data_IF_333525444972
#
_entry.id   IF_333525444972
#
_cell.length_a   1.000
_cell.length_b   1.000
_cell.length_c   1.000
_cell.angle_alpha   90.00
_cell.angle_beta   90.00
_cell.angle_gamma   90.00
#
_symmetry.space_group_name_H-M   'P 1'
#
loop_
_entity.id
_entity.type
_entity.pdbx_description
1 polymer ?
#
# COMPACT_ATOMS: atom_id res chain seq x y z
N UNK A 1 -26.23 -55.40 -6.12
CA UNK A 1 -25.50 -54.48 -4.90
C UNK A 1 -24.17 -53.50 -6.21
N UNK A 2 -25.05 -52.77 -6.57
CA UNK A 2 -24.11 -51.84 -7.36
C UNK A 2 -24.38 -50.65 -6.99
N UNK A 3 -25.33 -49.60 -6.26
CA UNK A 3 -25.32 -48.49 -5.75
C UNK A 3 -24.71 -47.88 -4.65
N UNK A 4 -23.63 -48.54 -4.05
CA UNK A 4 -23.16 -48.54 -3.09
C UNK A 4 -21.41 -47.84 -3.50
N UNK A 5 -20.63 -48.06 -4.26
CA UNK A 5 -19.85 -48.22 -5.05
C UNK A 5 -18.79 -46.38 -5.41
N UNK A 6 -20.29 -45.79 -5.57
CA UNK A 6 -20.31 -44.53 -6.77
C UNK A 6 -20.27 -43.47 -5.42
N UNK A 7 -20.72 -43.76 -4.52
CA UNK A 7 -21.04 -42.53 -3.71
C UNK A 7 -19.38 -42.43 -2.35
N UNK A 8 -19.05 -43.46 -2.21
CA UNK A 8 -17.77 -43.17 -1.51
C UNK A 8 -16.69 -42.42 -2.07
N UNK A 9 -16.37 -43.00 -3.87
CA UNK A 9 -15.67 -42.09 -4.77
C UNK A 9 -15.96 -40.55 -4.86
N UNK A 10 -17.04 -40.49 -4.85
CA UNK A 10 -17.59 -38.87 -5.03
C UNK A 10 -17.10 -37.90 -3.61
N UNK A 11 -17.19 -38.54 -2.55
CA UNK A 11 -16.80 -37.90 -1.22
C UNK A 11 -14.62 -38.12 -1.18
N UNK A 12 -14.19 -39.21 -2.01
CA UNK A 12 -12.99 -39.09 -1.46
C UNK A 12 -12.45 -38.06 -2.89
N UNK A 13 -13.44 -37.22 -3.56
CA UNK A 13 -12.32 -36.47 -4.78
C UNK A 13 -12.82 -35.24 -3.83
N UNK A 14 -13.66 -34.82 -3.11
CA UNK A 14 -14.31 -33.31 -2.44
C UNK A 14 -13.12 -32.86 -1.26
N UNK A 15 -12.48 -34.03 -0.93
CA UNK A 15 -11.43 -34.08 0.06
C UNK A 15 -10.20 -33.49 -0.11
N UNK A 16 -9.99 -33.96 -1.27
CA UNK A 16 -8.24 -33.74 -1.71
C UNK A 16 -8.17 -31.87 -2.09
N UNK A 17 -9.27 -32.03 -2.65
CA UNK A 17 -8.95 -30.60 -3.45
C UNK A 17 -8.88 -29.14 -2.58
N UNK A 18 -9.62 -29.41 -1.11
CA UNK A 18 -9.46 -28.42 -0.03
C UNK A 18 -7.96 -28.42 1.24
N UNK A 19 -7.22 -29.22 0.76
CA UNK A 19 -5.70 -29.44 0.70
C UNK A 19 -4.72 -28.38 0.40
N UNK A 20 -5.08 -28.20 -1.48
CA UNK A 20 -4.32 -27.24 -1.72
C UNK A 20 -4.57 -25.72 -1.57
N UNK A 21 -4.81 -25.42 0.15
CA UNK A 21 -4.28 -24.08 0.17
C UNK A 21 -3.34 -23.74 0.04
N UNK A 22 -2.81 -22.80 -1.00
CA UNK A 22 -2.14 -22.43 -1.84
C UNK A 22 -1.12 -21.69 -1.00
N UNK A 23 0.17 -22.11 -0.19
CA UNK A 23 1.12 -21.29 0.29
C UNK A 23 1.49 -20.63 -1.25
N UNK A 24 0.92 -19.27 -0.60
CA UNK A 24 1.46 -18.37 -1.22
C UNK A 24 2.99 -18.31 -1.34
N UNK A 25 3.88 -18.52 -2.15
CA UNK A 25 5.44 -18.23 -1.98
C UNK A 25 5.48 -16.51 -1.32
N UNK A 26 5.82 -16.15 -0.13
CA UNK A 26 6.16 -15.30 0.40
C UNK A 26 7.39 -14.35 -0.38
N UNK A 27 6.80 -13.84 -1.59
CA UNK A 27 7.83 -13.30 -2.62
C UNK A 27 9.04 -12.56 -1.61
N UNK A 28 10.28 -13.17 -1.53
CA UNK A 28 10.86 -12.83 -0.81
C UNK A 28 11.15 -11.23 -1.17
N UNK A 29 11.44 -10.97 0.50
CA UNK A 29 11.10 -9.29 0.70
C UNK A 29 12.41 -8.18 -0.25
N UNK A 30 11.76 -6.88 -0.55
CA UNK A 30 12.35 -6.71 -1.89
C UNK A 30 13.86 -6.09 -1.24
N UNK A 31 15.05 -6.43 -2.11
CA UNK A 31 16.13 -5.91 -1.37
C UNK A 31 16.70 -4.79 -0.27
N UNK A 32 15.71 -3.74 -0.76
CA UNK A 32 16.05 -2.61 0.31
C UNK A 32 15.37 -2.65 1.15
N UNK A 33 14.51 -3.83 1.37
CA UNK A 33 14.01 -4.33 2.73
C UNK A 33 14.74 -4.76 3.76
N UNK A 34 15.87 -3.69 3.94
CA UNK A 34 17.13 -4.51 4.94
C UNK A 34 16.91 -3.36 6.03
N UNK A 35 16.21 -3.41 7.40
CA UNK A 35 16.43 -2.66 8.76
C UNK A 35 17.72 -2.18 8.99
N UNK A 36 19.25 -3.44 9.19
CA UNK A 36 19.87 -2.80 9.80
C UNK A 36 21.26 -2.29 8.79
N UNK A 37 20.90 -2.41 7.81
CA UNK A 37 21.46 -1.66 6.42
C UNK A 37 20.93 -0.32 6.02
N UNK A 38 19.56 -0.33 6.07
CA UNK A 38 19.16 0.61 5.21
C UNK A 38 17.81 1.59 6.23
N UNK A 39 17.23 0.76 7.37
CA UNK A 39 16.10 1.53 8.23
C UNK A 39 16.36 3.08 8.67
N UNK A 40 17.54 3.63 8.76
CA UNK A 40 17.97 5.09 8.97
C UNK A 40 17.12 6.17 7.99
N UNK A 41 17.47 5.30 6.55
CA UNK A 41 16.62 6.05 5.73
C UNK A 41 15.29 6.13 5.31
N UNK A 42 14.64 5.13 5.99
CA UNK A 42 13.11 4.51 6.49
C UNK A 42 11.99 5.37 6.98
N UNK A 43 12.85 6.08 8.21
CA UNK A 43 12.20 6.26 9.34
C UNK A 43 10.81 7.30 8.36
N UNK A 44 9.40 6.86 7.95
CA UNK A 44 8.51 7.76 7.77
C UNK A 44 8.32 9.11 9.13
N UNK A 45 8.72 9.08 10.38
CA UNK A 45 8.36 10.54 11.24
C UNK A 45 9.18 11.54 10.27
N UNK A 46 10.40 11.60 9.99
CA UNK A 46 11.22 12.21 8.76
C UNK A 46 10.50 12.75 7.81
N UNK A 47 9.07 12.45 7.17
CA UNK A 47 8.73 13.25 6.74
C UNK A 47 7.38 13.50 7.21
N UNK A 48 6.78 12.84 7.79
CA UNK A 48 5.63 13.17 8.47
C UNK A 48 5.56 14.21 9.48
N UNK A 49 6.29 14.55 10.27
CA UNK A 49 6.82 15.86 11.13
C UNK A 49 7.84 16.72 10.02
N UNK A 50 7.38 16.76 9.11
CA UNK A 50 7.81 18.22 8.29
C UNK A 50 6.91 19.63 8.53
N UNK A 51 7.55 20.79 8.39
CA UNK A 51 6.74 21.80 8.47
C UNK A 51 5.66 22.15 7.61
N UNK A 52 4.18 22.30 7.72
CA UNK A 52 3.16 22.45 7.22
C UNK A 52 3.36 23.45 5.94
N UNK A 53 4.67 24.26 5.90
CA UNK A 53 5.03 25.10 4.68
C UNK A 53 5.97 24.40 4.15
N UNK A 54 6.41 22.50 4.13
CA UNK A 54 7.08 22.28 3.31
C UNK A 54 5.61 21.66 2.39
N UNK A 55 6.29 21.37 1.00
CA UNK A 55 5.36 20.62 0.04
C UNK A 55 6.44 19.65 -0.46
N UNK A 56 5.61 17.98 -0.71
CA UNK A 56 6.74 16.97 -1.82
C UNK A 56 5.62 17.10 -2.71
N UNK A 57 6.52 17.36 -4.13
CA UNK A 57 5.88 16.93 -5.62
C UNK A 57 6.65 15.66 -5.56
N UNK A 58 5.29 14.68 -6.75
CA UNK A 58 5.60 13.43 -7.05
C UNK A 58 6.28 13.50 -8.80
N UNK A 59 7.46 13.89 -8.99
CA UNK A 59 8.37 14.23 -10.24
C UNK A 59 8.29 13.63 -10.71
N UNK A 60 8.53 12.37 -10.85
CA UNK A 60 8.64 10.80 -11.36
C UNK A 60 7.64 9.95 -10.86
N UNK A 61 7.02 9.06 -11.85
CA UNK A 61 6.71 7.50 -11.13
C UNK A 61 6.67 6.61 -12.57
N UNK A 62 6.97 5.38 -11.99
CA UNK A 62 6.94 4.20 -13.25
C UNK A 62 5.86 3.66 -13.02
N UNK A 63 4.47 4.01 -13.21
CA UNK A 63 3.09 3.66 -13.02
C UNK A 63 2.48 5.14 -13.52
N UNK A 64 1.34 4.89 -14.26
CA UNK A 64 0.25 6.41 -14.79
C UNK A 64 -0.90 6.63 -13.86
N UNK A 65 -1.17 4.98 -13.51
CA UNK A 65 -3.01 4.84 -12.45
C UNK A 65 -2.61 4.93 -11.41
N UNK A 66 -3.42 5.36 -10.32
CA UNK A 66 -3.88 5.17 -9.12
C UNK A 66 -4.74 5.28 -8.72
N UNK A 67 -5.31 4.48 -8.60
CA UNK A 67 -7.25 4.10 -9.23
C UNK A 67 -7.72 4.88 -7.58
N UNK A 68 -7.37 4.50 -6.57
CA UNK A 68 -7.77 4.86 -5.09
C UNK A 68 -7.31 6.23 -4.51
N UNK A 69 -6.65 6.65 -5.81
CA UNK A 69 -6.08 8.20 -4.97
C UNK A 69 -5.98 9.04 -6.28
N UNK A 70 -5.25 9.41 -7.14
CA UNK A 70 -5.68 10.18 -7.87
C UNK A 70 -5.91 10.30 -9.44
N UNK A 71 -6.20 8.37 -9.42
CA UNK A 71 -6.82 8.10 -10.68
C UNK A 71 -6.08 8.09 -12.13
N UNK A 72 -6.12 7.79 -12.89
CA UNK A 72 -5.69 7.80 -14.36
C UNK A 72 -4.75 9.20 -14.86
N UNK A 73 -3.37 8.55 -15.63
CA UNK A 73 -2.65 9.80 -16.23
C UNK A 73 -2.82 10.81 -14.88
N UNK A 74 -2.33 10.52 -13.68
CA UNK A 74 -2.27 11.26 -12.64
C UNK A 74 -0.89 12.82 -12.90
N UNK A 75 -1.02 13.81 -13.00
CA UNK A 75 0.00 14.83 -12.88
C UNK A 75 -0.06 16.10 -11.83
N UNK A 76 0.98 16.60 -11.64
CA UNK A 76 0.96 18.12 -10.74
C UNK A 76 0.90 17.32 -9.04
N UNK A 77 0.93 16.29 -8.90
CA UNK A 77 1.10 15.51 -7.47
C UNK A 77 1.91 16.08 -6.61
N UNK A 78 1.21 16.73 -5.64
CA UNK A 78 1.91 17.34 -4.20
C UNK A 78 1.16 16.94 -3.41
N UNK A 79 1.89 16.72 -1.93
CA UNK A 79 1.61 16.72 -0.89
C UNK A 79 1.73 17.32 0.25
N UNK A 80 1.08 18.22 1.24
CA UNK A 80 2.10 18.78 2.61
C UNK A 80 1.02 17.72 3.38
N UNK A 81 1.97 17.78 4.69
CA UNK A 81 1.56 17.00 5.88
C UNK A 81 0.58 18.19 6.76
N UNK A 82 0.14 17.87 7.49
CA UNK A 82 -0.57 18.48 8.75
C UNK A 82 -1.08 17.51 9.94
N UNK A 83 -0.70 18.33 11.16
CA UNK A 83 -0.37 17.40 11.98
C UNK A 83 -2.13 17.04 13.17
N UNK A 84 -2.65 16.22 13.71
CA UNK A 84 -3.77 15.93 13.62
C UNK A 84 -3.62 15.44 15.57
N UNK A 85 -2.49 14.58 15.60
CA UNK A 85 -2.16 14.19 17.13
C UNK A 85 -1.03 13.45 17.18
N UNK A 86 -0.49 12.79 18.09
CA UNK A 86 0.85 12.02 18.13
C UNK A 86 1.18 10.78 17.41
N UNK A 87 -0.11 10.33 16.81
CA UNK A 87 -0.01 9.00 15.88
C UNK A 87 -0.87 9.08 14.70
N UNK A 88 -1.38 11.16 14.00
CA UNK A 88 -2.08 10.79 13.30
C UNK A 88 -1.46 12.35 12.70
N UNK A 89 -1.31 12.18 10.58
CA UNK A 89 -1.49 13.05 10.53
C UNK A 89 -2.32 13.54 9.18
N UNK A 90 -2.69 14.59 8.36
CA UNK A 90 -3.17 14.64 7.62
C UNK A 90 -2.48 15.03 6.15
N UNK A 91 -2.56 13.99 5.53
CA UNK A 91 -1.67 13.96 3.97
C UNK A 91 -2.64 14.67 2.91
N UNK A 92 -2.50 15.99 2.72
CA UNK A 92 -3.01 17.24 2.00
C UNK A 92 -2.47 17.26 0.46
N UNK A 93 -3.16 15.61 0.15
CA UNK A 93 -2.79 16.17 -1.78
C UNK A 93 -3.48 17.20 -2.38
N UNK A 94 -2.60 17.48 -3.17
CA UNK A 94 -2.99 18.57 -4.62
C UNK A 94 -2.75 17.67 -6.27
N UNK A 95 -3.78 17.58 -6.82
CA UNK A 95 -3.04 16.75 -7.76
C UNK A 95 -4.60 17.09 -9.38
N UNK A 96 -3.62 16.31 -10.15
CA UNK A 96 -4.58 16.49 -11.36
C UNK A 96 -4.45 15.30 -12.48
N UNK A 97 -5.73 14.80 -13.02
CA UNK A 97 -5.56 13.60 -13.56
C UNK A 97 -6.32 13.40 -15.32
N UNK A 98 -6.70 12.71 -16.20
CA UNK A 98 -7.19 12.61 -17.15
C UNK A 98 -8.42 13.36 -17.48
N UNK A 99 -9.73 13.19 -15.93
CA UNK A 99 -10.88 13.79 -16.04
C UNK A 99 -10.86 15.20 -15.38
N UNK A 100 -9.49 15.75 -15.56
CA UNK A 100 -9.57 17.25 -14.78
C UNK A 100 -9.47 18.25 -15.76
N UNK A 101 -9.45 18.11 -16.74
CA UNK A 101 -9.50 19.06 -17.94
C UNK A 101 -8.27 19.40 -17.75
N UNK A 102 -8.12 20.75 -16.82
CA UNK A 102 -7.15 21.38 -16.73
C UNK A 102 -7.41 21.83 -15.34
N UNK A 103 -8.10 22.08 -14.28
CA UNK A 103 -8.39 21.48 -13.13
C UNK A 103 -7.66 20.97 -12.14
N UNK A 104 -7.48 21.80 -11.00
CA UNK A 104 -6.71 20.59 -10.10
C UNK A 104 -7.99 20.01 -8.50
N UNK A 105 -7.45 18.86 -8.29
CA UNK A 105 -8.24 18.42 -7.49
C UNK A 105 -7.77 18.25 -6.10
N UNK A 106 -8.59 18.45 -4.99
CA UNK A 106 -7.76 18.14 -3.38
C UNK A 106 -8.34 16.64 -3.05
N UNK A 107 -7.25 16.19 -2.20
CA UNK A 107 -7.77 14.89 -1.35
C UNK A 107 -6.87 14.84 -0.29
N UNK A 108 -7.72 14.74 0.94
CA UNK A 108 -7.14 14.51 2.11
C UNK A 108 -7.04 13.51 2.68
N UNK A 109 -5.88 12.77 3.29
CA UNK A 109 -6.11 11.17 3.85
C UNK A 109 -5.38 11.52 5.54
N UNK A 110 -5.79 10.92 6.27
CA UNK A 110 -5.76 10.66 7.26
C UNK A 110 -4.36 9.49 7.38
N UNK A 111 -3.37 9.57 8.00
CA UNK A 111 -1.95 9.25 7.44
C UNK A 111 -1.65 8.56 9.01
N UNK A 112 -1.07 7.63 8.56
CA UNK A 112 -0.53 6.87 10.24
C UNK A 112 0.89 6.39 9.36
N UNK A 113 1.99 5.61 10.62
CA UNK A 113 2.74 5.14 10.40
C UNK A 113 2.70 3.13 11.11
N UNK A 114 3.66 2.43 10.15
CA UNK A 114 3.10 1.03 9.93
C UNK A 114 4.73 0.10 9.85
N UNK A 115 4.70 -1.01 10.47
CA UNK A 115 5.99 -1.71 10.40
C UNK A 115 5.11 -2.82 9.38
N UNK A 116 6.14 -3.00 8.47
CA UNK A 116 6.28 -3.97 7.33
C UNK A 116 7.87 -5.20 7.39
N UNK A 117 7.75 -6.18 6.40
CA UNK A 117 8.97 -6.67 6.33
C UNK A 117 9.53 -7.46 7.70
N UNK A 118 8.60 -7.58 8.60
CA UNK A 118 9.21 -7.99 9.88
C UNK A 118 10.25 -6.91 10.88
N UNK A 119 9.82 -5.37 10.36
CA UNK A 119 10.92 -4.86 11.10
C UNK A 119 10.61 -4.45 12.12
N UNK A 120 11.43 -4.01 13.66
CA UNK A 120 10.94 -3.64 15.30
C UNK A 120 10.34 -2.04 15.00
N UNK A 121 10.67 -1.29 14.12
CA UNK A 121 10.98 0.04 14.16
C UNK A 121 10.00 0.36 12.78
N UNK A 122 8.99 0.80 13.17
CA UNK A 122 8.14 1.59 12.05
C UNK A 122 9.05 1.95 10.56
N UNK A 123 8.61 1.74 9.41
CA UNK A 123 9.11 2.04 8.14
C UNK A 123 8.31 2.38 7.28
N UNK A 124 6.98 2.59 7.11
CA UNK A 124 6.19 2.59 6.07
C UNK A 124 4.60 3.90 6.37
N UNK A 125 4.32 4.15 5.43
CA UNK A 125 3.14 5.58 5.69
C UNK A 125 1.69 4.37 5.18
N UNK A 126 0.89 4.36 5.86
CA UNK A 126 -0.68 4.23 5.31
C UNK A 126 -1.29 5.21 5.55
#
# INVERSE_FOLDING_TARGET
MKKQMGMIFLLTFVLLESLLCRASTEDSPPIWANETRLGKYQDPWKILNQSRSEVYYLVNSTFSSADYLWGSNFTCVSVRFSNISAEWRKSEFIYRNASSGNKTFNLDLNTTVSKTYNYTKPNAIQ
#
